data_IF_793101194156
#
_entry.id   IF_793101194156
#
_cell.length_a   1.000
_cell.length_b   1.000
_cell.length_c   1.000
_cell.angle_alpha   90.00
_cell.angle_beta   90.00
_cell.angle_gamma   90.00
#
_symmetry.space_group_name_H-M   'P 1'
#
loop_
_entity.id
_entity.type
_entity.pdbx_description
1 polymer ?
#
# COMPACT_ATOMS: atom_id res chain seq x y z
N UNK A 1 0.07 20.88 18.03
CA UNK A 1 1.18 19.79 18.07
C UNK A 1 0.43 18.71 18.09
N UNK A 2 1.01 17.62 16.96
CA UNK A 2 0.95 16.12 16.79
C UNK A 2 1.39 15.22 17.55
N UNK A 3 0.76 14.63 18.38
CA UNK A 3 1.29 13.41 18.84
C UNK A 3 0.75 12.20 18.37
N UNK A 4 1.98 11.54 17.66
CA UNK A 4 1.76 10.12 16.85
C UNK A 4 2.63 9.27 17.41
N UNK A 5 1.52 7.68 17.66
CA UNK A 5 1.73 6.37 18.15
C UNK A 5 2.13 5.52 17.49
N UNK A 6 2.90 4.41 17.45
CA UNK A 6 3.18 3.90 16.51
C UNK A 6 3.67 2.38 16.91
N UNK A 7 2.64 1.58 16.41
CA UNK A 7 3.29 -0.24 16.98
C UNK A 7 3.19 -1.06 15.38
N UNK A 8 4.60 -1.66 15.47
CA UNK A 8 4.87 -2.12 14.03
C UNK A 8 5.29 -3.65 14.45
N UNK A 9 4.75 -4.70 13.98
CA UNK A 9 5.49 -6.56 13.99
C UNK A 9 5.69 -7.20 12.55
N UNK A 10 6.89 -7.62 12.44
CA UNK A 10 7.11 -7.82 11.52
C UNK A 10 8.05 -9.94 11.78
N UNK A 11 7.32 -10.80 11.10
CA UNK A 11 7.86 -12.03 11.02
C UNK A 11 8.07 -12.47 9.78
N UNK A 12 9.58 -13.10 9.40
CA UNK A 12 9.67 -13.41 7.89
C UNK A 12 10.43 -14.89 7.93
N UNK A 13 9.87 -16.11 7.29
CA UNK A 13 10.69 -16.76 6.82
C UNK A 13 11.95 -16.84 5.72
N UNK A 14 12.87 -17.50 6.25
CA UNK A 14 14.04 -17.09 5.28
C UNK A 14 14.36 -17.47 4.25
N UNK A 15 14.39 -16.32 3.15
CA UNK A 15 13.93 -16.11 1.82
C UNK A 15 15.73 -16.78 0.98
N UNK A 16 14.93 -17.64 -0.04
CA UNK A 16 16.23 -18.50 -0.70
C UNK A 16 16.69 -17.45 -1.60
N UNK A 17 17.86 -17.22 -2.55
CA UNK A 17 18.65 -16.63 -3.24
C UNK A 17 17.60 -16.03 -4.32
N UNK A 18 16.82 -17.19 -5.17
CA UNK A 18 15.98 -17.16 -6.18
C UNK A 18 14.68 -17.01 -6.20
N UNK A 19 13.94 -16.34 -4.34
CA UNK A 19 12.58 -15.86 -4.41
C UNK A 19 12.83 -14.76 -4.48
N UNK A 20 11.54 -14.06 -4.83
CA UNK A 20 10.76 -13.19 -5.12
C UNK A 20 10.92 -12.13 -3.55
N UNK A 21 10.26 -12.42 -2.78
CA UNK A 21 9.78 -12.35 -1.71
C UNK A 21 10.20 -13.63 -0.85
N UNK A 22 10.07 -13.80 0.76
CA UNK A 22 9.66 -14.10 1.36
C UNK A 22 8.75 -15.45 1.64
N UNK A 23 9.04 -16.84 1.55
CA UNK A 23 8.27 -18.07 1.19
C UNK A 23 6.91 -17.43 2.24
N UNK A 24 6.99 -17.14 3.61
CA UNK A 24 6.38 -17.08 4.40
C UNK A 24 6.08 -15.83 5.47
N UNK A 25 5.63 -14.61 5.18
CA UNK A 25 5.95 -13.40 5.75
C UNK A 25 4.74 -12.71 6.02
N UNK A 26 4.30 -11.89 7.45
CA UNK A 26 3.74 -10.96 7.90
C UNK A 26 4.30 -10.31 8.34
N UNK A 27 3.82 -8.72 8.07
CA UNK A 27 4.27 -7.50 8.47
C UNK A 27 2.81 -6.56 8.80
N UNK A 28 2.91 -6.24 10.49
CA UNK A 28 1.27 -5.20 10.58
C UNK A 28 1.99 -4.25 11.28
N UNK A 29 1.01 -2.60 11.03
CA UNK A 29 1.35 -1.48 11.91
C UNK A 29 -0.19 -1.37 12.31
N UNK A 30 -0.07 -0.61 13.30
CA UNK A 30 -0.89 0.31 13.76
C UNK A 30 -0.34 1.26 14.13
N UNK A 31 -1.14 2.89 13.56
CA UNK A 31 -0.49 3.79 14.02
C UNK A 31 -2.00 4.82 14.51
N UNK A 32 -1.72 5.58 15.28
CA UNK A 32 -2.62 6.70 15.96
C UNK A 32 -2.25 7.84 16.36
N UNK A 33 -2.72 8.59 15.98
CA UNK A 33 -2.51 10.02 16.17
C UNK A 33 -3.48 11.19 16.13
N UNK A 34 -2.62 11.82 17.57
CA UNK A 34 -3.84 12.96 17.94
C UNK A 34 -3.48 14.04 18.06
N UNK A 35 -4.28 15.14 18.24
CA UNK A 35 -3.70 16.79 18.48
C UNK A 35 -4.48 17.09 19.62
N UNK A 36 -3.58 16.77 20.70
CA UNK A 36 -3.96 17.38 22.48
C UNK A 36 -4.28 18.34 22.99
N UNK A 37 -3.67 19.26 21.76
CA UNK A 37 -3.85 20.69 22.03
C UNK A 37 -4.84 20.92 21.68
N UNK A 38 -5.71 20.45 20.69
CA UNK A 38 -6.89 21.34 20.10
C UNK A 38 -8.01 20.33 19.91
N UNK A 39 -8.90 20.35 20.42
CA UNK A 39 -10.00 19.46 20.34
C UNK A 39 -11.03 19.62 19.08
N UNK A 40 -10.26 20.27 18.23
CA UNK A 40 -10.95 20.44 16.82
C UNK A 40 -10.18 19.48 15.79
N UNK A 41 -9.43 18.86 16.29
CA UNK A 41 -8.66 17.85 15.51
C UNK A 41 -9.91 16.47 15.50
N UNK A 42 -10.15 15.38 14.76
CA UNK A 42 -10.48 14.37 14.82
C UNK A 42 -8.86 13.42 15.07
N UNK A 43 -8.98 12.42 16.13
CA UNK A 43 -8.01 11.25 16.22
C UNK A 43 -7.94 10.50 14.70
N UNK A 44 -7.12 9.89 14.55
CA UNK A 44 -6.72 9.09 13.36
C UNK A 44 -6.13 7.94 14.26
N UNK A 45 -7.19 6.40 13.36
CA UNK A 45 -6.65 5.38 13.51
C UNK A 45 -6.02 4.74 12.34
N UNK A 46 -5.01 3.99 12.15
CA UNK A 46 -4.65 3.31 10.75
C UNK A 46 -3.75 2.01 11.19
N UNK A 47 -4.33 1.35 10.18
CA UNK A 47 -3.93 -0.20 10.56
C UNK A 47 -3.65 -0.56 9.13
N UNK A 48 -2.35 -1.66 9.26
CA UNK A 48 -1.85 -2.03 7.43
C UNK A 48 -1.39 -3.26 8.19
N UNK A 49 -1.70 -4.46 7.32
CA UNK A 49 -1.09 -5.82 7.38
C UNK A 49 -0.93 -5.86 6.07
N UNK A 50 0.39 -6.83 6.11
CA UNK A 50 1.12 -7.44 4.37
C UNK A 50 1.21 -8.95 4.99
N UNK A 51 0.39 -9.64 4.10
CA UNK A 51 1.20 -11.18 4.41
C UNK A 51 1.45 -11.45 2.87
N UNK A 52 2.84 -12.51 3.21
CA UNK A 52 3.53 -12.81 1.85
C UNK A 52 3.60 -14.51 1.98
N UNK A 53 3.06 -15.63 0.91
CA UNK A 53 2.85 -16.64 0.56
C UNK A 53 3.46 -17.08 -0.08
N UNK A 54 3.71 -18.20 -0.42
CA UNK A 54 4.24 -19.23 -1.76
C UNK A 54 3.30 -18.96 -2.91
N UNK A 55 3.77 -19.30 -3.91
CA UNK A 55 2.54 -19.11 -4.95
C UNK A 55 2.47 -20.78 -5.44
N UNK A 56 1.27 -20.75 -6.72
CA UNK A 56 1.15 -21.70 -6.68
C UNK A 56 2.29 -22.59 -7.56
N UNK A 57 3.57 -22.24 -8.02
CA UNK A 57 4.72 -23.04 -8.33
C UNK A 57 5.53 -22.42 -7.62
N UNK A 58 7.27 -23.41 -8.14
CA UNK A 58 8.56 -22.66 -7.59
C UNK A 58 8.63 -21.48 -8.08
N UNK A 59 9.65 -20.50 -6.50
CA UNK A 59 9.80 -19.36 -7.01
C UNK A 59 9.31 -18.55 -7.43
N UNK A 60 7.73 -18.70 -7.00
CA UNK A 60 6.29 -17.35 -6.76
C UNK A 60 6.17 -17.02 -5.93
N UNK A 61 5.28 -15.99 -5.90
CA UNK A 61 5.30 -14.82 -4.48
C UNK A 61 3.60 -14.84 -4.63
N UNK A 62 2.84 -15.09 -3.95
CA UNK A 62 1.83 -14.02 -3.75
C UNK A 62 1.43 -13.33 -2.00
N UNK A 63 1.17 -12.09 -2.65
CA UNK A 63 1.55 -11.19 -1.67
C UNK A 63 -0.04 -10.61 -1.42
N UNK A 64 -0.67 -10.35 -0.34
CA UNK A 64 -2.05 -10.12 0.31
C UNK A 64 -1.58 -8.48 1.33
N UNK A 65 -1.35 -7.73 0.66
CA UNK A 65 -1.71 -6.03 1.90
C UNK A 65 -2.96 -6.03 1.73
N UNK A 66 -3.46 -4.97 3.21
CA UNK A 66 -4.56 -4.39 3.52
C UNK A 66 -3.96 -3.19 4.40
N UNK A 67 -5.69 -2.10 3.83
CA UNK A 67 -4.86 -0.99 4.77
C UNK A 67 -6.50 -0.61 5.05
N UNK A 68 -6.60 -0.19 6.31
CA UNK A 68 -7.46 0.09 6.95
C UNK A 68 -7.77 1.79 8.08
N UNK A 69 -8.17 2.63 7.35
CA UNK A 69 -7.98 4.04 8.63
C UNK A 69 -9.54 4.65 8.82
N UNK A 70 -9.68 4.98 9.71
CA UNK A 70 -10.59 5.79 10.14
C UNK A 70 -10.27 7.41 11.27
N UNK A 71 -11.06 7.87 10.78
CA UNK A 71 -10.91 8.97 11.85
C UNK A 71 -12.04 8.85 13.35
N UNK A 72 -11.58 9.27 14.55
CA UNK A 72 -12.33 9.15 15.85
C UNK A 72 -12.93 10.27 16.09
N UNK A 73 -13.90 10.57 16.65
CA UNK A 73 -14.26 12.01 16.59
C UNK A 73 -14.59 13.14 15.49
N UNK A 74 -15.47 13.69 15.61
CA UNK A 74 -15.89 14.46 14.69
C UNK A 74 -16.04 15.93 14.52
N UNK A 75 -15.61 16.62 13.54
CA UNK A 75 -15.92 18.02 13.18
C UNK A 75 -17.08 17.66 12.26
N UNK A 76 -18.06 17.96 12.12
CA UNK A 76 -19.16 18.50 10.96
C UNK A 76 -19.11 20.09 10.09
N UNK A 77 -17.72 20.89 10.09
CA UNK A 77 -17.91 21.72 9.56
C UNK A 77 -16.90 21.75 8.31
N UNK A 78 -17.42 22.35 7.06
CA UNK A 78 -16.66 22.22 5.76
C UNK A 78 -15.45 22.99 5.71
N UNK A 79 -14.20 23.66 6.84
CA UNK A 79 -13.28 23.86 6.81
C UNK A 79 -12.52 23.02 7.65
N UNK A 80 -13.47 22.29 8.70
CA UNK A 80 -12.82 20.93 9.43
C UNK A 80 -12.57 19.53 8.23
N UNK A 81 -13.01 19.12 7.53
CA UNK A 81 -12.95 17.96 6.60
C UNK A 81 -11.96 18.62 5.54
N UNK A 82 -11.38 19.55 4.86
CA UNK A 82 -10.74 19.73 3.85
C UNK A 82 -9.11 19.84 5.16
N UNK A 83 -9.25 20.57 6.06
CA UNK A 83 -7.88 20.90 7.23
C UNK A 83 -7.42 19.19 7.85
N UNK A 84 -8.32 17.99 7.81
CA UNK A 84 -8.62 16.98 8.89
C UNK A 84 -8.05 15.29 7.82
N UNK A 85 -8.02 15.71 7.07
CA UNK A 85 -7.68 14.21 5.98
C UNK A 85 -6.41 14.45 6.31
N UNK A 86 -6.22 13.38 7.10
CA UNK A 86 -4.79 12.21 7.36
C UNK A 86 -4.43 12.15 6.07
N UNK A 87 -3.73 11.90 4.79
CA UNK A 87 -3.96 10.81 4.12
C UNK A 87 -2.83 9.65 4.28
N UNK A 88 -3.68 8.70 4.27
CA UNK A 88 -2.66 7.52 4.46
C UNK A 88 -2.10 7.17 3.07
N UNK A 89 -0.56 7.45 2.70
CA UNK A 89 -0.27 6.70 1.66
C UNK A 89 0.71 5.11 1.38
N UNK A 90 -0.01 4.60 2.49
CA UNK A 90 0.36 3.09 2.77
C UNK A 90 0.07 2.33 1.52
N UNK A 91 -1.24 2.33 1.19
CA UNK A 91 -2.02 1.93 0.37
C UNK A 91 -2.47 2.01 -0.92
N UNK A 92 -2.10 2.52 -1.86
CA UNK A 92 -3.42 3.32 -2.86
C UNK A 92 -3.41 1.98 -4.08
N UNK A 93 -4.46 2.07 -4.51
CA UNK A 93 -4.66 1.34 -5.85
C UNK A 93 -4.27 1.95 -7.13
N UNK A 94 -3.42 1.31 -7.68
CA UNK A 94 -2.62 1.72 -9.14
C UNK A 94 -3.46 2.59 -10.15
N UNK A 95 -2.94 3.08 -10.48
CA UNK A 95 -3.52 4.48 -11.09
C UNK A 95 -3.79 5.84 -10.82
N UNK A 96 -4.34 5.64 -9.16
CA UNK A 96 -4.77 6.69 -8.59
C UNK A 96 -3.73 7.39 -7.34
N UNK A 97 -4.12 8.88 -7.54
CA UNK A 97 -3.74 9.96 -6.63
C UNK A 97 -3.92 9.84 -5.59
N UNK A 98 -3.08 9.99 -3.95
CA UNK A 98 -3.91 10.59 -2.85
C UNK A 98 -4.81 11.63 -2.56
N UNK A 99 -4.58 12.05 -3.88
CA UNK A 99 -5.80 13.26 -3.86
C UNK A 99 -6.97 13.44 -3.98
N UNK A 100 -7.05 12.15 -5.00
CA UNK A 100 -8.86 11.53 -5.76
C UNK A 100 -9.24 10.84 -4.25
N UNK A 101 -8.63 10.50 -3.11
CA UNK A 101 -8.93 9.41 -2.37
C UNK A 101 -9.41 10.87 -1.22
N UNK A 102 -10.42 10.41 -0.61
CA UNK A 102 -11.22 11.46 0.79
C UNK A 102 -10.63 10.37 1.52
N UNK A 103 -9.85 10.51 3.13
CA UNK A 103 -9.66 9.62 3.92
C UNK A 103 -10.17 9.20 4.83
N UNK A 104 -11.82 10.18 5.77
CA UNK A 104 -12.10 9.65 6.90
C UNK A 104 -11.98 8.45 7.02
N UNK A 105 -13.09 7.52 5.71
CA UNK A 105 -13.26 6.07 6.51
C UNK A 105 -12.77 5.32 5.10
N UNK A 106 -11.42 4.62 5.20
CA UNK A 106 -10.56 4.15 4.38
C UNK A 106 -10.40 2.70 4.27
N UNK A 107 -10.67 2.29 3.08
CA UNK A 107 -10.42 0.73 3.39
C UNK A 107 -9.71 -0.15 1.90
N UNK A 108 -8.53 -0.56 1.75
CA UNK A 108 -7.43 -0.97 0.71
C UNK A 108 -6.76 -2.03 0.82
N UNK A 109 -7.09 -2.70 -0.33
CA UNK A 109 -6.48 -4.21 -0.44
C UNK A 109 -5.88 -4.30 -1.68
N UNK A 110 -4.91 -4.73 -1.45
CA UNK A 110 -4.13 -5.42 -2.69
C UNK A 110 -3.51 -6.99 -3.21
N UNK A 111 -3.87 -7.18 -3.74
CA UNK A 111 -3.46 -8.28 -4.33
C UNK A 111 -2.18 -8.73 -5.12
N UNK A 112 -0.78 -9.19 -4.98
CA UNK A 112 -0.31 -8.74 -6.08
C UNK A 112 0.45 -10.95 -6.23
N UNK A 113 0.74 -11.12 -7.47
CA UNK A 113 1.05 -12.53 -8.00
C UNK A 113 2.60 -11.70 -8.86
N UNK A 114 3.94 -12.59 -8.47
CA UNK A 114 4.72 -12.24 -8.45
C UNK A 114 5.14 -13.91 -9.60
N UNK A 115 5.61 -13.79 -10.34
CA UNK A 115 6.40 -14.55 -11.07
C UNK A 115 7.81 -14.64 -12.39
N UNK A 116 8.74 -15.76 -12.31
CA UNK A 116 9.81 -15.65 -12.62
C UNK A 116 8.88 -16.14 -14.38
N UNK A 117 9.42 -15.30 -15.38
CA UNK A 117 9.47 -15.24 -16.67
C UNK A 117 10.27 -15.97 -16.79
N UNK A 118 12.19 -15.59 -17.23
CA UNK A 118 13.30 -16.41 -17.57
C UNK A 118 14.06 -15.91 -15.99
N UNK A 119 15.07 -16.54 -16.23
CA UNK A 119 16.45 -16.48 -15.34
C UNK A 119 17.90 -16.56 -16.76
N UNK A 120 18.15 -15.29 -17.35
CA UNK A 120 19.32 -14.92 -18.05
C UNK A 120 20.54 -15.34 -17.38
N UNK A 121 20.54 -14.99 -16.39
CA UNK A 121 21.79 -15.63 -15.93
C UNK A 121 23.29 -15.15 -16.94
N UNK A 122 22.75 -14.11 -17.50
CA UNK A 122 24.29 -13.43 -18.68
C UNK A 122 24.28 -12.33 -18.63
N UNK A 123 25.90 -11.85 -18.67
CA UNK A 123 26.08 -10.19 -18.69
C UNK A 123 27.36 -9.97 -19.99
N UNK A 124 27.26 -9.01 -19.97
CA UNK A 124 28.34 -8.04 -20.91
C UNK A 124 29.06 -7.61 -20.40
N UNK A 125 30.40 -8.20 -20.36
CA UNK A 125 31.81 -7.45 -20.23
C UNK A 125 31.98 -7.18 -18.48
N UNK A 126 31.10 -7.26 -17.79
CA UNK A 126 30.95 -6.94 -16.24
C UNK A 126 30.34 -5.54 -16.05
N UNK A 127 30.07 -4.86 -17.36
CA UNK A 127 28.99 -3.60 -17.02
C UNK A 127 27.88 -4.01 -16.73
N UNK A 128 27.47 -4.86 -17.43
CA UNK A 128 25.63 -5.60 -17.08
C UNK A 128 25.90 -6.83 -17.02
N UNK A 129 24.81 -7.05 -15.73
CA UNK A 129 23.89 -8.64 -15.52
C UNK A 129 22.76 -8.75 -15.67
N UNK A 130 22.61 -9.42 -16.59
CA UNK A 130 20.86 -9.79 -16.10
C UNK A 130 20.36 -11.00 -15.68
N UNK A 131 19.91 -10.51 -14.19
CA UNK A 131 19.58 -11.80 -13.17
C UNK A 131 18.70 -12.45 -13.12
N UNK A 132 17.30 -11.86 -14.15
CA UNK A 132 16.14 -12.27 -13.70
C UNK A 132 15.24 -11.22 -14.69
N UNK A 133 14.05 -11.91 -14.99
CA UNK A 133 13.09 -11.03 -15.67
C UNK A 133 11.47 -11.82 -15.00
N UNK A 134 11.03 -10.89 -14.34
CA UNK A 134 9.85 -11.34 -13.57
C UNK A 134 8.60 -10.84 -14.19
N UNK A 135 7.36 -11.54 -14.22
CA UNK A 135 5.91 -10.73 -14.07
C UNK A 135 5.17 -10.79 -13.17
N UNK A 136 4.76 -9.34 -12.37
CA UNK A 136 3.61 -9.10 -11.37
C UNK A 136 2.49 -8.57 -12.01
N UNK A 137 1.65 -8.96 -11.46
CA UNK A 137 0.08 -9.24 -12.00
C UNK A 137 -0.49 -8.71 -10.35
N UNK A 138 -1.15 -7.43 -10.50
CA UNK A 138 -2.05 -7.34 -9.16
C UNK A 138 -3.08 -6.68 -9.70
N UNK A 139 -4.14 -6.88 -8.31
CA UNK A 139 -5.63 -6.40 -8.05
C UNK A 139 -5.55 -5.84 -6.98
N UNK A 140 -6.10 -4.59 -7.30
CA UNK A 140 -6.59 -3.76 -6.13
C UNK A 140 -7.71 -3.04 -5.92
N UNK A 141 -8.20 -3.06 -4.78
CA UNK A 141 -9.64 -2.68 -4.26
C UNK A 141 -9.33 -1.37 -3.26
N UNK A 142 -10.33 -0.55 -3.13
CA UNK A 142 -10.39 0.46 -2.22
C UNK A 142 -11.51 0.72 -2.02
N UNK A 143 -11.93 1.06 -0.82
CA UNK A 143 -13.70 1.51 -0.54
C UNK A 143 -13.21 2.85 0.40
N UNK A 144 -13.34 4.37 -0.13
CA UNK A 144 -13.85 5.64 1.35
C UNK A 144 -15.16 6.14 1.17
N UNK A 145 -15.04 6.66 2.59
CA UNK A 145 -16.45 7.82 2.57
C UNK A 145 -15.67 8.67 1.99
N UNK A 146 -16.64 8.97 1.02
CA UNK A 146 -16.51 10.72 1.00
C UNK A 146 -17.78 11.77 1.37
N UNK A 147 -17.76 13.02 2.04
CA UNK A 147 -18.46 13.83 2.43
C UNK A 147 -18.56 14.56 1.65
N UNK A 148 -20.23 14.96 1.57
CA UNK A 148 -20.70 16.11 0.39
C UNK A 148 -21.76 16.89 1.20
N UNK A 149 -21.18 18.39 1.19
CA UNK A 149 -22.78 19.16 1.82
C UNK A 149 -23.25 19.26 0.25
N UNK A 150 -24.51 19.65 0.76
CA UNK A 150 -25.83 19.76 -0.43
C UNK A 150 -25.94 21.10 0.05
N UNK A 151 -26.62 21.78 -0.81
CA UNK A 151 -27.27 22.97 -0.56
C UNK A 151 -28.37 23.20 0.20
N UNK A 152 -28.92 22.25 1.29
CA UNK A 152 -29.58 22.33 1.98
C UNK A 152 -28.84 22.80 3.51
N UNK A 153 -27.62 22.75 3.25
CA UNK A 153 -26.71 22.53 4.76
C UNK A 153 -26.40 21.29 4.92
N UNK A 154 -27.01 20.14 4.54
CA UNK A 154 -26.39 18.93 5.16
C UNK A 154 -25.38 18.07 4.56
N UNK A 155 -24.84 17.55 5.61
CA UNK A 155 -23.68 16.67 5.10
C UNK A 155 -23.93 15.46 5.18
N UNK A 156 -23.72 15.02 3.89
CA UNK A 156 -24.06 13.12 3.39
C UNK A 156 -22.92 12.71 3.12
N UNK A 157 -22.74 11.46 3.93
CA UNK A 157 -21.53 10.63 3.72
C UNK A 157 -22.15 9.71 2.37
N UNK A 158 -21.04 9.30 1.35
CA UNK A 158 -21.13 8.34 0.20
C UNK A 158 -20.01 7.82 0.42
N UNK A 159 -20.66 6.05 -0.11
CA UNK A 159 -19.35 5.33 0.18
C UNK A 159 -18.92 4.82 -1.45
N UNK A 160 -17.83 5.60 -2.12
CA UNK A 160 -17.06 5.40 -2.95
C UNK A 160 -16.20 4.02 -3.25
N UNK A 161 -15.80 3.01 -4.51
CA UNK A 161 -15.49 1.84 -4.45
C UNK A 161 -14.60 2.42 -5.53
N UNK A 162 -13.32 1.75 -5.61
CA UNK A 162 -12.46 1.84 -6.65
C UNK A 162 -11.62 0.33 -6.72
N UNK A 163 -11.85 -0.38 -7.92
CA UNK A 163 -11.34 -1.44 -8.65
C UNK A 163 -9.89 -1.01 -9.69
N UNK A 164 -9.10 -1.58 -9.12
CA UNK A 164 -7.96 -1.84 -10.58
C UNK A 164 -7.17 -2.75 -10.61
N UNK A 165 -6.66 -3.05 -12.02
CA UNK A 165 -6.01 -3.92 -12.12
C UNK A 165 -5.04 -3.64 -13.21
N UNK A 166 -3.74 -4.40 -13.02
CA UNK A 166 -2.46 -4.25 -14.12
C UNK A 166 -1.17 -5.26 -13.89
N UNK A 167 -0.85 -5.25 -14.71
CA UNK A 167 0.64 -5.99 -14.62
C UNK A 167 1.96 -5.45 -15.07
N UNK A 168 3.04 -5.11 -14.58
CA UNK A 168 4.53 -4.95 -14.71
C UNK A 168 5.87 -6.06 -15.30
N UNK A 169 5.97 -6.01 -16.04
CA UNK A 169 7.06 -6.53 -16.25
C UNK A 169 8.51 -6.04 -15.71
N UNK A 170 9.23 -7.13 -14.84
CA UNK A 170 10.38 -5.89 -14.24
C UNK A 170 11.46 -6.67 -14.10
N UNK A 171 12.60 -6.50 -14.72
CA UNK A 171 13.90 -6.62 -14.77
C UNK A 171 15.14 -6.17 -14.00
N UNK A 172 15.44 -6.81 -13.45
CA UNK A 172 16.53 -7.12 -12.36
C UNK A 172 17.90 -7.13 -12.83
N UNK A 173 18.49 -6.11 -12.52
CA UNK A 173 20.02 -6.19 -13.40
C UNK A 173 21.03 -5.91 -12.65
N UNK A 174 22.44 -5.93 -12.70
CA UNK A 174 23.29 -5.32 -11.77
C UNK A 174 23.55 -4.87 -12.60
N UNK A 175 24.21 -3.19 -12.28
CA UNK A 175 25.10 -2.26 -13.26
C UNK A 175 26.05 -1.77 -12.78
N UNK A 176 27.71 -2.55 -13.21
CA UNK A 176 28.68 -2.00 -12.97
C UNK A 176 28.71 -2.89 -11.46
N UNK A 177 28.40 -3.67 -10.87
CA UNK A 177 28.20 -4.54 -9.51
C UNK A 177 27.31 -3.55 -8.68
N UNK A 178 26.44 -3.09 -9.03
CA UNK A 178 25.44 -2.68 -8.45
C UNK A 178 23.70 -3.11 -9.00
N UNK A 179 23.08 -3.48 -7.73
CA UNK A 179 21.66 -3.75 -8.00
C UNK A 179 21.34 -2.62 -8.75
N UNK A 180 20.31 -3.02 -9.47
CA UNK A 180 19.36 -2.15 -10.98
C UNK A 180 18.21 -2.94 -10.76
N UNK A 181 17.04 -2.68 -10.76
CA UNK A 181 16.03 -3.47 -11.26
C UNK A 181 15.05 -1.70 -12.24
N UNK A 182 14.44 -2.66 -13.27
CA UNK A 182 13.51 -1.81 -14.25
C UNK A 182 12.43 -1.80 -14.54
N UNK A 183 11.15 -1.17 -14.09
CA UNK A 183 10.44 -1.71 -14.55
C UNK A 183 9.48 -1.38 -15.73
#
# INVERSE_FOLDING_TARGET
HLATFGLGFQDFVRQAHRDFAPPWGVVASATYATNPASGAFSDLLALYAKVYTPGFARHNSLTLAMAYQTSIGGFESKDALSALSFKSTRLLPRGFNSTQIENRNYLASSLNYQLPICYPDGGWRGIVYFKRIRLNAGFDYAQFERGRFYEDGSLRHEWHHIISWGGDIILDCNFLGQPASAT
#
